data_IF_266794186974
#
_entry.id   IF_266794186974
#
_cell.length_a   1.000
_cell.length_b   1.000
_cell.length_c   1.000
_cell.angle_alpha   90.00
_cell.angle_beta   90.00
_cell.angle_gamma   90.00
#
_symmetry.space_group_name_H-M   'P 1'
#
loop_
_entity.id
_entity.type
_entity.pdbx_description
1 polymer ?
#
# COMPACT_ATOMS: atom_id res chain seq x y z
N UNK A 1 19.17 48.85 -10.61
CA UNK A 1 20.45 47.93 -9.81
C UNK A 1 19.74 45.99 -10.44
N UNK A 2 20.63 46.19 -11.62
CA UNK A 2 20.68 44.60 -12.08
C UNK A 2 21.72 44.06 -11.39
N UNK A 3 20.94 42.79 -11.16
CA UNK A 3 22.19 41.34 -11.05
C UNK A 3 21.54 40.06 -11.08
N UNK A 4 21.99 39.92 -12.79
CA UNK A 4 21.63 38.68 -13.83
C UNK A 4 22.97 37.82 -13.11
N UNK A 5 22.33 36.42 -12.85
CA UNK A 5 23.23 35.10 -12.88
C UNK A 5 22.88 34.06 -13.48
N UNK A 6 23.97 34.23 -14.88
CA UNK A 6 23.84 32.71 -15.91
C UNK A 6 24.32 32.41 -15.82
N UNK A 7 24.55 30.83 -16.09
CA UNK A 7 25.10 30.07 -16.45
C UNK A 7 25.57 28.73 -15.39
N UNK A 8 25.10 27.59 -15.62
CA UNK A 8 25.71 26.94 -16.50
C UNK A 8 25.13 25.62 -16.84
N UNK A 9 24.92 25.40 -18.48
CA UNK A 9 24.31 23.93 -18.87
C UNK A 9 25.52 22.62 -18.62
N UNK A 10 25.01 21.58 -18.42
CA UNK A 10 25.32 20.62 -19.18
C UNK A 10 23.93 19.32 -19.47
N UNK A 11 24.74 19.34 -21.02
CA UNK A 11 24.13 17.73 -21.73
C UNK A 11 24.98 16.71 -21.93
N UNK A 12 23.99 15.36 -21.23
CA UNK A 12 24.30 14.43 -21.53
C UNK A 12 23.19 13.67 -22.02
N UNK A 13 22.69 13.30 -22.77
CA UNK A 13 22.62 12.01 -24.00
C UNK A 13 21.94 10.92 -23.65
N UNK A 14 21.26 10.41 -24.10
CA UNK A 14 20.85 9.19 -24.69
C UNK A 14 20.45 8.26 -23.70
N UNK A 15 19.36 7.20 -23.82
CA UNK A 15 18.72 5.75 -24.25
C UNK A 15 19.62 4.75 -23.09
N UNK A 16 18.59 4.03 -22.43
CA UNK A 16 18.61 2.42 -22.95
C UNK A 16 17.29 2.15 -21.77
N UNK A 17 16.97 1.35 -22.78
CA UNK A 17 15.81 0.22 -22.03
C UNK A 17 16.46 -0.78 -21.27
N UNK A 18 16.09 -1.11 -20.38
CA UNK A 18 16.75 -2.04 -19.36
C UNK A 18 15.74 -2.97 -18.43
N UNK A 19 15.64 -3.92 -18.12
CA UNK A 19 14.41 -5.22 -17.87
C UNK A 19 14.25 -5.84 -16.65
N UNK A 20 13.20 -4.98 -16.25
CA UNK A 20 13.13 -5.47 -14.62
C UNK A 20 11.76 -5.85 -14.68
N UNK A 21 11.03 -6.16 -15.67
CA UNK A 21 9.30 -6.39 -15.85
C UNK A 21 9.21 -8.19 -15.77
N UNK A 22 10.35 -9.26 -15.27
CA UNK A 22 10.27 -10.44 -15.75
C UNK A 22 11.02 -11.47 -14.45
N UNK A 23 11.31 -10.45 -13.43
CA UNK A 23 11.77 -10.73 -11.68
C UNK A 23 10.88 -11.27 -10.69
N UNK A 24 9.86 -10.47 -11.22
CA UNK A 24 8.40 -10.51 -10.20
C UNK A 24 7.75 -11.80 -10.18
N UNK A 25 7.14 -12.74 -10.88
CA UNK A 25 6.31 -13.89 -11.02
C UNK A 25 7.07 -15.21 -10.50
N UNK A 26 8.19 -14.80 -10.55
CA UNK A 26 8.92 -16.42 -9.72
C UNK A 26 8.99 -16.63 -8.56
N UNK A 27 8.63 -15.36 -7.74
CA UNK A 27 8.89 -15.65 -6.32
C UNK A 27 7.71 -15.72 -5.81
N UNK A 28 6.65 -15.57 -6.39
CA UNK A 28 5.05 -15.79 -5.39
C UNK A 28 4.90 -16.78 -5.80
N UNK A 29 5.17 -17.91 -6.30
CA UNK A 29 5.08 -19.40 -6.59
C UNK A 29 5.36 -20.21 -5.43
N UNK A 30 6.64 -20.21 -5.38
CA UNK A 30 7.41 -21.19 -3.95
C UNK A 30 6.85 -20.92 -2.46
N UNK A 31 6.16 -20.08 -2.07
CA UNK A 31 5.96 -20.04 -0.77
C UNK A 31 4.32 -20.22 -0.76
N UNK A 32 3.46 -20.84 -1.93
CA UNK A 32 1.95 -21.68 -1.71
C UNK A 32 2.29 -22.67 -1.22
N UNK A 33 3.04 -23.66 -1.69
CA UNK A 33 3.17 -24.96 -1.51
C UNK A 33 4.14 -25.35 0.25
N UNK A 34 4.99 -24.71 0.65
CA UNK A 34 5.27 -24.74 1.99
C UNK A 34 4.19 -24.58 3.00
N UNK A 35 3.44 -24.13 3.02
CA UNK A 35 2.89 -23.77 3.77
C UNK A 35 1.31 -24.65 4.14
N UNK A 36 1.18 -25.39 2.91
CA UNK A 36 0.45 -26.97 2.85
C UNK A 36 0.84 -28.11 3.45
N UNK A 37 1.89 -28.46 3.73
CA UNK A 37 2.75 -29.63 4.26
C UNK A 37 3.02 -29.60 5.79
N UNK A 38 3.09 -28.66 6.83
CA UNK A 38 2.80 -28.56 7.72
C UNK A 38 1.91 -28.88 8.85
N UNK A 39 0.98 -28.62 8.70
CA UNK A 39 0.14 -29.06 9.47
C UNK A 39 -1.02 -30.08 8.84
N UNK A 40 -0.60 -31.19 9.34
CA UNK A 40 -2.05 -32.04 9.74
C UNK A 40 -0.72 -33.71 10.11
N UNK A 41 -1.10 -33.49 11.56
CA UNK A 41 -0.84 -34.69 12.49
C UNK A 41 0.44 -35.53 13.10
N UNK A 42 -0.06 -36.20 14.26
CA UNK A 42 1.22 -36.28 15.17
C UNK A 42 1.42 -37.50 15.25
N UNK A 43 2.69 -38.26 16.20
CA UNK A 43 3.00 -38.98 17.09
C UNK A 43 2.75 -40.21 16.80
N UNK A 44 3.82 -41.56 16.68
CA UNK A 44 3.49 -42.49 17.02
C UNK A 44 5.17 -43.13 17.47
N UNK A 45 5.42 -44.02 18.50
CA UNK A 45 6.46 -44.73 19.01
C UNK A 45 6.97 -45.74 18.28
N UNK A 46 8.01 -46.38 18.24
CA UNK A 46 8.75 -47.82 17.70
C UNK A 46 9.86 -47.45 17.85
N UNK A 47 10.41 -48.21 19.29
CA UNK A 47 10.31 -49.73 19.47
C UNK A 47 11.66 -50.39 18.35
N UNK A 48 12.87 -50.90 18.95
CA UNK A 48 13.74 -52.02 18.30
C UNK A 48 15.21 -51.60 17.55
N UNK A 49 15.95 -51.28 17.88
CA UNK A 49 17.00 -52.45 17.46
C UNK A 49 17.56 -53.61 16.34
N UNK A 50 18.47 -53.38 15.55
CA UNK A 50 18.96 -54.12 15.63
C UNK A 50 20.54 -53.79 14.60
N UNK A 51 21.67 -53.97 15.07
CA UNK A 51 23.05 -54.78 13.76
C UNK A 51 23.03 -53.78 12.58
N UNK A 52 24.26 -52.94 13.38
CA UNK A 52 25.03 -51.75 11.71
C UNK A 52 26.19 -51.98 12.58
N UNK A 53 27.62 -52.78 12.26
CA UNK A 53 28.84 -52.43 12.78
C UNK A 53 29.77 -51.73 11.40
N UNK A 54 29.87 -50.75 11.75
CA UNK A 54 30.89 -49.62 11.35
C UNK A 54 31.88 -48.75 12.40
N UNK A 55 33.65 -49.11 12.37
CA UNK A 55 34.06 -48.10 13.54
C UNK A 55 33.99 -46.67 12.63
N UNK A 56 33.48 -46.01 13.24
CA UNK A 56 34.07 -44.34 13.03
C UNK A 56 34.05 -43.58 14.16
N UNK A 57 35.25 -43.38 14.23
CA UNK A 57 35.71 -42.24 15.57
C UNK A 57 34.50 -41.51 16.46
N UNK A 58 34.95 -41.43 17.30
CA UNK A 58 33.92 -40.67 18.46
C UNK A 58 34.22 -39.23 18.15
N UNK A 59 33.32 -38.92 17.15
CA UNK A 59 33.13 -37.35 17.52
C UNK A 59 32.46 -36.84 18.71
N UNK A 60 32.80 -36.32 19.52
CA UNK A 60 32.37 -35.66 21.01
C UNK A 60 31.29 -35.28 20.49
N UNK A 61 29.91 -35.71 20.82
CA UNK A 61 28.57 -35.16 21.35
C UNK A 61 28.60 -34.07 22.14
N UNK A 62 28.81 -32.70 21.10
CA UNK A 62 28.33 -31.43 21.82
C UNK A 62 27.23 -31.92 23.18
N UNK A 63 26.96 -32.59 24.61
CA UNK A 63 25.92 -32.53 25.33
C UNK A 63 25.48 -30.68 25.26
N UNK A 64 24.49 -30.57 24.36
CA UNK A 64 23.74 -29.59 24.93
C UNK A 64 23.17 -29.54 26.13
N UNK A 65 23.36 -29.09 27.29
CA UNK A 65 23.33 -28.79 28.30
C UNK A 65 22.02 -28.10 28.27
N UNK A 66 21.07 -29.14 29.30
CA UNK A 66 20.22 -28.50 29.45
C UNK A 66 19.95 -27.96 30.60
N UNK A 67 19.29 -26.43 30.62
CA UNK A 67 19.22 -25.32 31.81
C UNK A 67 19.08 -25.94 32.92
N UNK A 68 20.45 -25.26 33.59
CA UNK A 68 20.28 -26.06 35.32
C UNK A 68 18.83 -26.00 36.01
N UNK A 69 18.60 -27.05 36.46
CA UNK A 69 17.51 -27.36 37.37
C UNK A 69 17.68 -26.20 38.47
N UNK A 70 16.73 -25.55 38.66
CA UNK A 70 16.43 -24.60 39.90
C UNK A 70 17.00 -24.66 41.01
N UNK A 71 18.34 -24.50 41.09
CA UNK A 71 19.14 -24.23 42.52
C UNK A 71 17.82 -24.18 43.53
N UNK A 72 17.98 -25.03 44.81
CA UNK A 72 16.75 -24.97 45.54
C UNK A 72 17.78 -24.09 46.91
N UNK A 73 17.99 -22.94 46.91
CA UNK A 73 18.04 -21.64 47.70
C UNK A 73 17.72 -21.90 49.10
N UNK A 74 16.61 -22.36 48.89
CA UNK A 74 16.26 -22.08 50.44
C UNK A 74 16.84 -23.10 51.42
N UNK A 75 17.25 -24.27 50.73
CA UNK A 75 17.63 -25.77 51.39
C UNK A 75 18.76 -25.53 52.04
N UNK A 76 19.49 -24.74 51.54
CA UNK A 76 21.46 -24.81 51.16
C UNK A 76 21.68 -24.21 52.61
N UNK A 77 22.88 -24.63 53.59
CA UNK A 77 23.22 -23.60 54.71
C UNK A 77 24.07 -22.48 54.15
N UNK A 78 24.14 -22.10 55.19
CA UNK A 78 24.30 -20.49 55.51
C UNK A 78 25.97 -20.75 54.67
N UNK A 79 27.18 -21.52 54.47
CA UNK A 79 27.91 -21.53 54.13
C UNK A 79 28.36 -21.47 52.83
N UNK A 80 27.57 -22.82 52.30
CA UNK A 80 26.99 -23.31 50.90
C UNK A 80 26.66 -21.68 49.93
N UNK A 81 25.50 -20.87 50.83
CA UNK A 81 24.52 -19.71 50.58
C UNK A 81 26.03 -18.86 49.75
N UNK A 82 26.91 -18.46 50.98
CA UNK A 82 27.83 -17.85 50.54
C UNK A 82 29.17 -17.95 49.58
N UNK A 83 29.24 -19.54 49.28
CA UNK A 83 30.06 -19.91 49.06
C UNK A 83 29.84 -19.50 46.66
N UNK A 84 28.38 -20.09 46.82
CA UNK A 84 27.41 -20.03 45.43
C UNK A 84 27.68 -18.45 45.26
N UNK A 85 27.15 -17.98 46.03
CA UNK A 85 27.00 -16.27 46.07
C UNK A 85 28.10 -15.82 45.39
N UNK A 86 29.37 -16.04 45.72
CA UNK A 86 30.91 -15.89 45.28
C UNK A 86 31.38 -16.50 44.02
N UNK A 87 30.87 -17.40 43.81
CA UNK A 87 30.64 -18.32 42.72
C UNK A 87 29.79 -17.62 41.30
N UNK A 88 28.37 -17.50 41.93
CA UNK A 88 27.72 -16.35 40.94
C UNK A 88 28.65 -15.18 40.91
N UNK A 89 29.32 -14.23 41.13
CA UNK A 89 29.62 -12.92 41.73
C UNK A 89 30.89 -13.26 40.29
N UNK A 90 31.41 -14.38 40.61
CA UNK A 90 32.92 -14.45 39.83
C UNK A 90 32.57 -14.78 38.34
N UNK A 91 31.17 -15.77 38.20
CA UNK A 91 30.50 -16.39 36.59
C UNK A 91 29.15 -14.73 36.51
N UNK A 92 29.67 -13.76 36.94
CA UNK A 92 28.96 -12.42 36.33
C UNK A 92 27.21 -12.96 36.35
N UNK A 93 26.72 -13.78 37.49
CA UNK A 93 25.41 -13.64 37.20
C UNK A 93 25.14 -13.11 38.58
N UNK A 94 24.82 -11.90 38.65
CA UNK A 94 24.42 -11.12 39.55
C UNK A 94 23.37 -11.00 39.53
N UNK A 95 22.45 -10.64 39.02
CA UNK A 95 20.95 -10.55 38.77
C UNK A 95 20.06 -11.59 38.15
N UNK A 96 20.89 -12.58 37.13
CA UNK A 96 19.94 -13.60 36.24
C UNK A 96 21.12 -14.67 36.27
N UNK A 97 20.46 -15.70 35.87
CA UNK A 97 19.53 -16.10 35.62
C UNK A 97 18.46 -15.74 37.03
N UNK A 98 16.70 -15.92 37.11
CA UNK A 98 16.50 -15.89 38.31
C UNK A 98 16.66 -17.44 38.89
N UNK A 99 16.26 -17.11 40.35
CA UNK A 99 16.94 -18.33 41.38
C UNK A 99 18.14 -18.95 41.52
N UNK A 100 19.22 -18.21 40.64
CA UNK A 100 20.45 -18.92 40.67
C UNK A 100 21.70 -17.37 40.09
N UNK A 101 21.42 -16.52 41.13
CA UNK A 101 22.16 -15.21 41.19
C UNK A 101 22.88 -14.74 42.44
N UNK A 102 24.13 -13.99 42.39
CA UNK A 102 24.41 -13.48 43.52
C UNK A 102 23.81 -13.10 44.42
N UNK A 103 22.87 -11.91 44.30
CA UNK A 103 21.83 -11.09 44.98
C UNK A 103 21.23 -11.83 45.63
N UNK A 104 20.44 -13.31 44.71
CA UNK A 104 19.26 -14.08 45.77
C UNK A 104 20.23 -14.95 46.92
N UNK A 105 21.05 -15.49 46.46
CA UNK A 105 21.98 -16.02 47.47
C UNK A 105 22.55 -15.23 48.80
N UNK A 106 22.50 -13.77 48.70
CA UNK A 106 22.83 -13.23 49.61
C UNK A 106 22.42 -12.40 50.60
N UNK A 107 21.13 -12.24 49.48
CA UNK A 107 19.79 -12.05 50.46
C UNK A 107 19.25 -12.70 51.19
N UNK A 108 19.25 -13.94 50.33
CA UNK A 108 18.96 -15.56 51.80
C UNK A 108 19.85 -15.46 53.07
N UNK A 109 21.15 -15.08 52.70
CA UNK A 109 21.75 -15.04 53.95
C UNK A 109 21.68 -14.17 54.69
N UNK A 110 21.37 -12.68 54.57
CA UNK A 110 20.40 -11.83 55.15
C UNK A 110 19.15 -12.10 55.75
N UNK A 111 18.55 -12.76 55.63
CA UNK A 111 16.98 -13.82 55.63
C UNK A 111 17.57 -14.86 57.15
N UNK A 112 18.36 -15.68 56.83
CA UNK A 112 18.73 -16.67 57.71
C UNK A 112 19.68 -15.67 59.16
N UNK A 113 20.56 -14.38 58.64
CA UNK A 113 21.15 -13.51 59.29
C UNK A 113 21.25 -12.32 59.55
N UNK A 114 19.88 -11.74 60.39
CA UNK A 114 20.35 -10.30 59.52
C UNK A 114 21.20 -9.50 59.94
N UNK A 115 22.30 -8.60 59.70
CA UNK A 115 23.13 -7.85 59.67
C UNK A 115 24.37 -8.95 59.76
N UNK A 116 24.74 -9.95 59.23
CA UNK A 116 25.91 -10.67 58.20
C UNK A 116 26.61 -9.44 57.04
N UNK A 117 27.91 -9.04 57.89
CA UNK A 117 28.69 -8.11 57.10
C UNK A 117 29.23 -8.54 55.50
N UNK A 118 29.47 -9.71 55.66
CA UNK A 118 30.11 -10.52 54.56
C UNK A 118 29.02 -10.01 53.06
N UNK A 119 27.46 -10.55 53.79
CA UNK A 119 26.58 -10.44 52.87
C UNK A 119 26.38 -8.60 52.03
N UNK A 120 26.50 -7.96 53.66
CA UNK A 120 25.83 -6.67 53.19
C UNK A 120 26.75 -5.68 52.61
N UNK A 121 28.17 -5.97 52.96
CA UNK A 121 29.02 -5.44 52.15
C UNK A 121 29.42 -5.64 50.59
N UNK A 122 29.46 -7.26 50.34
CA UNK A 122 29.22 -7.33 48.69
C UNK A 122 27.67 -7.24 47.97
N UNK A 123 26.40 -7.06 48.38
CA UNK A 123 25.50 -6.53 47.75
C UNK A 123 25.89 -4.76 47.65
N UNK A 124 26.28 -3.98 48.77
CA UNK A 124 27.15 -2.98 48.36
C UNK A 124 27.97 -2.79 47.33
N UNK A 125 28.77 -3.43 47.57
CA UNK A 125 30.29 -3.12 46.42
C UNK A 125 29.42 -3.91 44.88
N UNK A 126 28.44 -4.88 44.90
CA UNK A 126 27.63 -5.30 43.52
C UNK A 126 26.54 -4.47 43.15
N UNK A 127 26.38 -3.47 43.59
CA UNK A 127 24.98 -2.83 43.66
C UNK A 127 25.23 -2.32 42.36
N UNK A 128 25.94 -0.82 42.19
CA UNK A 128 26.48 -0.12 40.82
C UNK A 128 26.78 -1.24 39.51
N UNK A 129 27.74 -2.49 39.51
CA UNK A 129 27.34 -3.04 38.27
C UNK A 129 25.88 -3.76 38.10
N UNK A 130 25.26 -4.05 39.37
CA UNK A 130 24.23 -4.82 39.24
C UNK A 130 23.27 -3.61 38.83
N UNK A 131 22.94 -2.41 39.24
CA UNK A 131 22.36 -1.10 38.10
C UNK A 131 22.30 -1.11 36.98
N UNK A 132 23.53 -1.09 36.71
CA UNK A 132 23.74 -1.36 34.90
C UNK A 132 23.40 -2.63 34.46
N UNK A 133 23.63 -3.59 34.86
CA UNK A 133 22.81 -4.97 34.29
C UNK A 133 21.16 -4.42 34.12
N UNK A 134 20.66 -4.08 35.19
CA UNK A 134 18.76 -3.52 34.96
C UNK A 134 19.38 -2.66 34.25
N UNK A 135 19.93 -1.54 33.80
CA UNK A 135 19.52 -0.63 32.92
C UNK A 135 19.97 -1.31 31.38
N UNK A 136 20.90 -2.00 30.96
CA UNK A 136 20.79 -3.20 29.92
C UNK A 136 19.90 -3.45 29.28
N UNK A 137 19.07 -4.05 30.60
CA UNK A 137 17.79 -4.78 30.10
C UNK A 137 16.70 -3.68 29.63
N UNK A 138 16.48 -2.89 30.35
CA UNK A 138 15.88 -1.72 30.19
C UNK A 138 16.50 -1.38 28.41
N UNK A 139 17.38 -1.15 28.11
CA UNK A 139 17.67 -1.09 26.68
C UNK A 139 17.66 -1.87 25.86
N UNK A 140 17.70 -3.26 26.31
CA UNK A 140 17.10 -4.08 25.54
C UNK A 140 16.07 -4.78 25.04
N UNK A 141 14.78 -3.18 26.02
CA UNK A 141 13.58 -3.81 25.60
C UNK A 141 12.77 -4.79 26.50
N UNK A 142 13.73 -5.62 27.59
CA UNK A 142 13.20 -6.80 28.28
C UNK A 142 12.68 -6.26 29.37
N UNK A 143 11.75 -5.32 29.40
CA UNK A 143 11.11 -4.67 30.44
C UNK A 143 10.58 -5.88 31.78
N UNK A 144 10.23 -6.97 31.42
CA UNK A 144 10.03 -8.19 32.55
C UNK A 144 11.30 -8.44 33.35
N UNK A 145 12.09 -8.79 33.07
CA UNK A 145 13.42 -8.86 33.24
C UNK A 145 14.21 -6.85 34.29
N UNK A 146 14.18 -6.27 33.63
CA UNK A 146 14.39 -5.09 34.29
C UNK A 146 13.94 -5.08 35.36
N UNK A 147 12.08 -5.11 35.52
CA UNK A 147 11.41 -4.60 36.34
C UNK A 147 12.20 -5.87 37.61
N UNK A 148 12.07 -7.42 37.74
CA UNK A 148 12.50 -8.29 38.32
C UNK A 148 14.06 -7.52 38.70
N UNK A 149 14.89 -7.38 37.98
CA UNK A 149 16.19 -7.08 38.02
C UNK A 149 16.02 -5.62 39.28
N UNK A 150 15.73 -5.16 38.85
CA UNK A 150 15.27 -3.23 39.87
C UNK A 150 14.59 -4.21 41.43
N UNK A 151 13.52 -4.70 41.33
CA UNK A 151 12.83 -5.37 42.49
C UNK A 151 13.62 -6.23 43.29
N UNK A 152 14.82 -6.95 42.93
CA UNK A 152 15.91 -7.90 43.71
C UNK A 152 17.00 -6.48 44.11
N UNK A 153 17.40 -5.42 43.74
CA UNK A 153 18.58 -4.48 43.74
C UNK A 153 17.63 -3.43 45.02
N UNK A 154 16.27 -3.60 45.06
CA UNK A 154 15.11 -2.69 45.81
C UNK A 154 15.17 -3.68 47.26
N UNK A 155 15.60 -4.85 47.08
CA UNK A 155 15.50 -5.22 48.68
C UNK A 155 16.60 -5.73 48.87
N UNK A 156 17.59 -5.51 48.22
CA UNK A 156 19.47 -5.18 48.80
C UNK A 156 19.37 -3.98 49.26
N UNK A 157 19.15 -2.54 48.76
CA UNK A 157 19.31 -1.35 49.08
C UNK A 157 17.88 -0.76 48.77
N UNK A 158 16.91 -0.14 49.56
CA UNK A 158 15.73 0.31 49.14
C UNK A 158 15.78 1.74 48.91
N UNK A 159 17.15 2.53 49.81
CA UNK A 159 17.24 3.48 49.82
C UNK A 159 17.99 4.37 48.67
N UNK A 160 18.43 3.49 47.77
CA UNK A 160 19.35 3.88 46.65
C UNK A 160 18.41 4.55 45.57
N UNK A 161 19.53 5.95 45.45
CA UNK A 161 18.15 6.99 44.51
C UNK A 161 18.48 6.18 42.79
N UNK A 162 19.31 5.67 42.37
CA UNK A 162 20.00 4.75 41.11
C UNK A 162 18.55 3.86 40.84
N UNK A 163 17.92 3.34 42.02
CA UNK A 163 16.41 2.62 41.71
C UNK A 163 15.45 3.72 41.02
N UNK A 164 15.01 5.01 41.68
CA UNK A 164 14.59 5.74 41.23
C UNK A 164 15.07 6.22 39.77
N UNK A 165 16.05 6.72 39.39
CA UNK A 165 16.71 6.57 38.08
C UNK A 165 15.71 5.02 36.65
N UNK A 166 16.60 3.69 37.51
CA UNK A 166 16.15 3.04 36.66
C UNK A 166 14.41 2.62 36.55
N UNK A 167 13.85 2.55 37.57
CA UNK A 167 12.13 2.87 37.51
C UNK A 167 11.74 3.79 36.55
N UNK A 168 12.05 5.44 36.98
CA UNK A 168 11.66 6.05 35.67
C UNK A 168 11.36 6.07 34.48
N UNK A 169 12.93 5.46 33.93
CA UNK A 169 13.74 4.73 32.79
C UNK A 169 12.80 3.71 32.64
N UNK A 170 12.92 2.57 32.81
CA UNK A 170 11.35 1.61 32.86
C UNK A 170 10.36 2.06 32.28
N UNK A 171 9.42 2.75 33.04
CA UNK A 171 7.99 3.39 32.72
C UNK A 171 8.43 4.49 31.60
N UNK A 172 9.03 5.32 31.31
CA UNK A 172 9.48 5.95 30.32
C UNK A 172 9.13 4.98 28.89
N UNK A 173 10.20 3.95 29.09
CA UNK A 173 10.61 2.96 27.50
C UNK A 173 8.93 2.37 27.12
N UNK A 174 8.34 1.90 28.43
CA UNK A 174 7.01 1.03 28.05
C UNK A 174 6.60 1.97 27.67
N UNK A 175 5.93 3.44 28.01
CA UNK A 175 4.96 4.02 27.73
C UNK A 175 5.51 4.19 26.10
N UNK A 176 6.82 4.27 25.59
CA UNK A 176 6.75 4.57 24.47
C UNK A 176 6.52 3.47 23.43
N UNK A 177 6.92 2.13 24.13
CA UNK A 177 6.77 1.05 23.14
C UNK A 177 4.88 0.54 23.21
N UNK A 178 4.33 1.26 24.60
CA UNK A 178 2.78 1.16 24.66
C UNK A 178 2.24 2.04 23.37
N UNK A 179 2.72 3.20 22.92
CA UNK A 179 2.59 3.96 22.30
C UNK A 179 2.67 3.98 20.45
N UNK A 180 3.71 2.92 20.55
CA UNK A 180 4.30 2.42 18.96
C UNK A 180 3.64 1.11 18.87
N UNK A 181 2.64 0.86 19.90
CA UNK A 181 1.82 -0.31 19.51
C UNK A 181 0.43 -0.65 18.72
N UNK A 182 0.08 0.97 19.64
CA UNK A 182 -1.30 1.63 19.30
C UNK A 182 -1.40 2.26 18.29
N UNK A 183 -0.08 3.27 17.76
CA UNK A 183 -0.04 3.68 16.28
C UNK A 183 -0.13 2.63 15.60
N UNK A 184 0.91 0.93 15.60
CA UNK A 184 0.90 0.14 14.93
C UNK A 184 -0.53 -0.81 14.61
N UNK A 185 -1.48 -0.59 15.55
CA UNK A 185 -2.56 -0.75 15.39
C UNK A 185 -3.41 -0.05 15.04
N UNK A 186 -3.53 0.86 15.16
CA UNK A 186 -4.24 2.11 14.43
C UNK A 186 -4.08 2.29 12.87
N UNK A 187 -2.66 2.46 12.55
CA UNK A 187 -2.37 2.13 11.16
C UNK A 187 -2.69 0.87 10.36
N UNK A 188 -2.49 -0.43 11.27
CA UNK A 188 -3.38 -0.98 10.51
C UNK A 188 -5.09 -1.16 10.61
N UNK A 189 -6.17 -0.53 11.04
CA UNK A 189 -6.98 -0.20 10.83
C UNK A 189 -7.10 0.29 10.24
N UNK A 190 -6.28 1.46 9.82
CA UNK A 190 -6.42 2.32 8.73
C UNK A 190 -6.65 1.87 7.38
N UNK A 191 -5.45 1.27 6.99
CA UNK A 191 -4.92 0.12 6.35
C UNK A 191 -6.07 -0.77 5.55
N UNK A 192 -7.02 -1.68 6.49
CA UNK A 192 -8.05 -2.84 6.70
C UNK A 192 -9.39 -1.41 6.19
N UNK A 193 -9.02 -0.53 6.44
CA UNK A 193 -10.48 0.30 6.13
C UNK A 193 -10.49 1.05 4.80
N UNK A 194 -9.23 1.24 4.34
CA UNK A 194 -8.59 1.70 3.19
C UNK A 194 -8.96 0.37 2.26
N UNK A 195 -8.81 -0.70 2.39
CA UNK A 195 -8.54 -2.07 1.88
C UNK A 195 -9.77 -2.34 1.26
N UNK A 196 -11.09 -2.28 2.34
CA UNK A 196 -12.12 -2.78 2.47
C UNK A 196 -12.83 -1.54 1.72
N UNK A 197 -13.01 -0.32 2.05
CA UNK A 197 -13.30 1.10 0.94
C UNK A 197 -12.75 0.81 -0.53
N UNK A 198 -11.58 0.28 -0.95
CA UNK A 198 -11.00 -0.17 -2.24
C UNK A 198 -11.70 -1.26 -3.13
N UNK A 199 -11.76 -1.88 -2.26
CA UNK A 199 -12.65 -3.48 -2.23
C UNK A 199 -13.92 -3.00 -3.10
N UNK A 200 -14.47 -2.28 -2.09
CA UNK A 200 -16.01 -1.87 -2.30
C UNK A 200 -15.96 -1.01 -4.08
N UNK A 201 -15.15 0.18 -3.58
CA UNK A 201 -15.10 0.85 -5.08
C UNK A 201 -15.12 0.38 -6.10
N UNK A 202 -14.32 -1.08 -6.03
CA UNK A 202 -13.90 -1.72 -7.31
C UNK A 202 -15.12 -2.60 -7.49
N UNK A 203 -15.57 -3.29 -6.69
CA UNK A 203 -16.87 -4.50 -6.87
C UNK A 203 -18.11 -3.05 -7.53
N UNK A 204 -17.69 -1.96 -7.01
CA UNK A 204 -19.14 -1.03 -7.50
C UNK A 204 -18.42 -0.57 -8.99
N UNK A 205 -17.57 -0.39 -9.23
CA UNK A 205 -17.07 -0.24 -10.64
C UNK A 205 -17.28 -1.29 -11.47
N UNK A 206 -17.03 -2.80 -11.06
CA UNK A 206 -16.89 -4.10 -12.00
C UNK A 206 -18.78 -3.82 -12.58
N UNK A 207 -19.31 -3.92 -11.22
CA UNK A 207 -20.84 -3.87 -11.50
C UNK A 207 -21.39 -3.22 -12.40
N UNK A 208 -20.95 -1.72 -12.62
CA UNK A 208 -21.24 -0.37 -13.49
C UNK A 208 -20.96 -0.78 -14.99
N UNK A 209 -19.78 -1.38 -14.74
CA UNK A 209 -18.90 -1.98 -15.57
C UNK A 209 -20.13 -3.22 -16.59
N UNK A 210 -20.44 -4.10 -15.85
CA UNK A 210 -21.11 -5.68 -16.17
C UNK A 210 -22.58 -4.37 -16.77
N UNK A 211 -23.36 -3.98 -15.37
CA UNK A 211 -24.66 -3.32 -16.56
C UNK A 211 -24.57 -2.72 -17.95
N UNK A 212 -22.99 -1.68 -18.15
CA UNK A 212 -23.17 -1.08 -19.18
C UNK A 212 -22.85 -2.00 -20.36
N UNK A 213 -22.13 -3.06 -20.61
CA UNK A 213 -21.93 -4.60 -20.99
C UNK A 213 -23.30 -4.76 -21.10
N UNK A 214 -24.12 -5.25 -20.54
CA UNK A 214 -25.48 -5.65 -20.80
C UNK A 214 -26.21 -4.71 -21.64
N UNK A 215 -26.36 -3.52 -21.07
CA UNK A 215 -27.05 -2.14 -22.34
C UNK A 215 -26.50 -2.39 -23.61
N UNK A 216 -25.27 -2.28 -23.71
CA UNK A 216 -24.52 -2.14 -25.53
C UNK A 216 -25.19 -3.36 -25.99
N UNK A 217 -25.22 -4.31 -25.10
CA UNK A 217 -25.31 -5.63 -25.64
C UNK A 217 -27.02 -6.10 -26.01
N UNK A 218 -27.81 -5.44 -25.72
CA UNK A 218 -29.33 -5.15 -25.40
C UNK A 218 -29.20 -4.03 -26.84
N UNK A 219 -29.08 -3.11 -26.96
CA UNK A 219 -28.93 -1.82 -27.79
C UNK A 219 -28.62 -2.70 -29.08
N UNK A 220 -27.27 -3.21 -29.28
CA UNK A 220 -27.26 -4.06 -30.63
C UNK A 220 -28.28 -5.23 -30.96
N UNK A 221 -28.59 -5.57 -30.05
CA UNK A 221 -29.38 -6.64 -30.26
C UNK A 221 -30.76 -6.23 -30.90
N UNK A 222 -31.46 -5.21 -30.46
CA UNK A 222 -32.65 -4.33 -30.60
C UNK A 222 -32.48 -3.75 -32.09
N UNK A 223 -30.93 -3.04 -32.36
CA UNK A 223 -31.03 -2.96 -33.95
C UNK A 223 -30.90 -3.79 -34.85
N UNK A 224 -29.97 -4.88 -34.42
CA UNK A 224 -30.18 -6.23 -35.43
C UNK A 224 -31.29 -6.31 -35.73
N UNK A 225 -32.22 -6.50 -34.68
CA UNK A 225 -34.00 -6.95 -35.08
C UNK A 225 -34.54 -5.91 -35.75
N UNK A 226 -34.57 -4.72 -35.88
CA UNK A 226 -34.72 -3.71 -36.68
C UNK A 226 -34.08 -3.89 -38.33
N UNK A 227 -32.99 -3.95 -38.38
CA UNK A 227 -32.72 -4.49 -39.81
C UNK A 227 -32.87 -5.60 -40.41
N UNK A 228 -33.20 -6.44 -39.98
CA UNK A 228 -33.57 -7.75 -39.98
C UNK A 228 -34.83 -7.55 -40.33
N UNK A 229 -36.13 -6.87 -40.08
CA UNK A 229 -37.46 -6.64 -40.37
C UNK A 229 -37.42 -5.68 -41.14
N UNK A 230 -36.36 -4.47 -41.70
CA UNK A 230 -36.56 -3.73 -42.56
C UNK A 230 -35.69 -4.52 -43.79
N UNK A 231 -34.87 -5.61 -43.86
CA UNK A 231 -34.77 -6.07 -45.18
C UNK A 231 -35.91 -7.33 -45.33
N UNK A 232 -36.42 -7.77 -44.21
CA UNK A 232 -37.71 -8.86 -44.73
C UNK A 232 -39.01 -7.85 -45.45
N UNK A 233 -38.97 -7.01 -44.59
CA UNK A 233 -40.19 -5.59 -45.93
C UNK A 233 -39.97 -5.39 -47.07
N UNK A 234 -38.28 -4.88 -47.31
CA UNK A 234 -37.96 -4.80 -48.57
C UNK A 234 -37.86 -5.99 -49.83
N UNK A 235 -37.83 -7.25 -48.97
CA UNK A 235 -37.70 -8.49 -49.68
C UNK A 235 -39.09 -8.58 -50.33
N UNK A 236 -40.20 -8.10 -49.39
CA UNK A 236 -41.73 -8.61 -49.40
C UNK A 236 -42.20 -7.78 -50.70
N UNK A 237 -41.86 -6.44 -50.93
CA UNK A 237 -41.82 -5.52 -51.75
C UNK A 237 -41.48 -5.48 -53.15
N UNK A 238 -39.88 -6.15 -53.34
CA UNK A 238 -39.58 -6.58 -54.76
C UNK A 238 -40.54 -7.65 -55.33
N UNK A 239 -40.58 -8.69 -54.51
CA UNK A 239 -41.41 -10.01 -54.80
C UNK A 239 -42.85 -9.60 -55.40
N UNK A 240 -43.57 -8.52 -54.64
CA UNK A 240 -44.78 -7.49 -55.22
C UNK A 240 -44.46 -6.64 -56.25
N UNK A 241 -43.33 -6.47 -57.01
CA UNK A 241 -42.89 -5.60 -57.99
C UNK A 241 -42.86 -6.63 -59.18
N UNK A 242 -42.15 -7.41 -58.96
CA UNK A 242 -42.09 -8.42 -59.94
C UNK A 242 -43.54 -9.06 -60.83
N UNK A 243 -44.46 -8.83 -59.54
CA UNK A 243 -45.74 -8.92 -60.32
C UNK A 243 -46.76 -7.74 -61.22
N UNK A 244 -45.90 -6.69 -61.24
CA UNK A 244 -46.37 -5.71 -61.53
C UNK A 244 -45.18 -4.31 -62.70
N UNK A 245 -45.09 -5.29 -63.66
CA UNK A 245 -44.22 -4.52 -64.63
C UNK A 245 -44.57 -5.04 -65.69
N UNK A 246 -45.66 -4.28 -66.37
CA UNK A 246 -45.42 -3.89 -67.65
C UNK A 246 -46.21 -2.32 -67.93
N UNK A 247 -45.03 -1.38 -68.45
CA UNK A 247 -45.73 0.00 -68.63
C UNK A 247 -45.00 1.35 -67.88
N UNK A 248 -44.34 1.82 -68.74
CA UNK A 248 -44.07 2.92 -68.97
C UNK A 248 -43.01 4.15 -68.04
N UNK A 249 -41.66 4.34 -68.91
CA UNK A 249 -40.92 5.37 -69.11
C UNK A 249 -41.33 6.56 -68.20
N UNK A 250 -40.19 7.06 -68.03
CA UNK A 250 -39.25 8.59 -67.94
C UNK A 250 -39.05 9.52 -67.10
N UNK A 251 -37.07 9.44 -66.65
CA UNK A 251 -36.89 10.86 -66.69
C UNK A 251 -37.30 11.59 -65.26
N UNK A 252 -36.00 11.87 -64.65
CA UNK A 252 -35.89 12.83 -63.55
C UNK A 252 -34.88 12.61 -62.45
N UNK A 253 -33.97 13.32 -62.93
CA UNK A 253 -33.00 14.41 -62.58
C UNK A 253 -32.94 14.68 -60.56
N UNK A 254 -31.82 14.93 -59.76
CA UNK A 254 -31.63 15.88 -58.70
C UNK A 254 -31.78 15.38 -57.27
N UNK A 255 -31.18 14.70 -57.14
CA UNK A 255 -29.94 14.58 -55.30
C UNK A 255 -30.34 15.90 -54.99
N UNK A 256 -31.07 16.90 -54.04
CA UNK A 256 -31.25 17.80 -53.27
C UNK A 256 -30.61 16.81 -52.02
N UNK A 257 -29.39 16.91 -52.23
CA UNK A 257 -28.10 16.20 -51.48
C UNK A 257 -28.16 17.55 -50.25
N UNK A 258 -28.23 17.25 -48.53
CA UNK A 258 -27.97 18.14 -47.80
C UNK A 258 -25.95 17.80 -47.47
N UNK A 259 -25.26 18.66 -47.83
CA UNK A 259 -23.98 18.47 -47.32
C UNK A 259 -23.61 18.87 -45.97
N UNK A 260 -23.10 18.56 -45.13
CA UNK A 260 -22.40 18.87 -43.61
C UNK A 260 -21.98 19.73 -43.68
N UNK A 261 -21.39 20.52 -42.33
CA UNK A 261 -20.19 21.65 -42.54
C UNK A 261 -19.18 20.85 -42.35
N UNK A 262 -18.04 21.18 -43.21
CA UNK A 262 -16.29 20.55 -43.32
C UNK A 262 -15.92 21.67 -42.17
N UNK A 263 -14.88 21.33 -41.05
CA UNK A 263 -13.92 22.16 -40.86
C UNK A 263 -12.50 22.37 -41.45
N UNK A 264 -12.51 23.42 -41.92
CA UNK A 264 -11.69 24.11 -42.24
C UNK A 264 -10.16 24.90 -41.82
N UNK A 265 -10.23 25.74 -40.83
CA UNK A 265 -9.33 25.80 -39.75
C UNK A 265 -9.83 25.57 -38.47
N UNK A 266 -8.90 25.08 -37.92
CA UNK A 266 -8.88 24.25 -36.06
C UNK A 266 -7.64 25.62 -35.52
N UNK A 267 -7.99 26.05 -34.47
CA UNK A 267 -7.39 27.40 -33.46
C UNK A 267 -7.16 26.10 -32.47
N UNK A 268 -6.01 25.81 -31.85
CA UNK A 268 -6.14 24.81 -30.72
C UNK A 268 -5.98 25.95 -29.32
N UNK A 269 -6.91 25.23 -28.31
CA UNK A 269 -7.11 26.54 -27.38
C UNK A 269 -5.87 26.65 -26.80
N UNK A 270 -5.28 27.91 -26.05
CA UNK A 270 -4.34 28.27 -25.06
C UNK A 270 -4.77 27.57 -24.44
N UNK A 271 -3.37 26.88 -23.27
CA UNK A 271 -3.43 26.13 -21.94
C UNK A 271 -3.63 27.01 -20.75
N UNK A 272 -4.50 27.09 -20.49
CA UNK A 272 -4.57 28.06 -18.73
C UNK A 272 -3.10 27.72 -17.61
N UNK A 273 -2.45 28.60 -17.88
CA UNK A 273 -1.65 28.68 -17.11
C UNK A 273 -1.36 28.04 -15.33
N UNK A 274 -2.73 28.77 -14.70
CA UNK A 274 -2.95 27.71 -13.45
C UNK A 274 -2.99 26.45 -13.63
N UNK A 275 -4.13 26.13 -14.83
CA UNK A 275 -3.73 24.34 -15.12
C UNK A 275 -2.61 23.44 -14.83
N UNK A 276 -1.72 24.15 -15.80
CA UNK A 276 -0.36 23.99 -16.38
C UNK A 276 0.49 23.84 -15.14
N UNK A 277 0.40 24.78 -13.98
CA UNK A 277 1.32 24.46 -12.81
C UNK A 277 0.72 23.73 -11.49
N UNK A 278 -1.02 23.42 -12.08
CA UNK A 278 -1.67 22.75 -11.28
C UNK A 278 -1.88 20.92 -11.98
N UNK A 279 -0.77 21.15 -13.35
CA UNK A 279 -0.84 19.25 -13.15
C UNK A 279 -2.40 18.47 -13.78
N UNK A 280 -3.14 20.09 -14.13
CA UNK A 280 -4.60 19.15 -13.96
C UNK A 280 -4.69 19.24 -15.66
N UNK A 281 -5.32 17.75 -16.41
CA UNK A 281 -5.52 17.73 -17.79
C UNK A 281 -7.25 17.43 -17.43
N UNK A 282 -7.91 17.63 -18.48
CA UNK A 282 -9.29 17.57 -18.87
C UNK A 282 -9.55 17.62 -20.34
N UNK A 283 -11.15 17.78 -20.02
CA UNK A 283 -11.79 18.19 -21.37
C UNK A 283 -13.12 19.23 -21.53
N UNK A 284 -13.32 19.95 -22.14
CA UNK A 284 -14.96 20.77 -22.23
C UNK A 284 -15.12 20.16 -23.63
N UNK A 285 -17.05 20.00 -23.34
CA UNK A 285 -17.41 20.10 -24.84
C UNK A 285 -18.69 21.05 -24.79
N UNK A 286 -18.11 21.58 -25.64
CA UNK A 286 -19.14 22.74 -26.60
C UNK A 286 -19.85 22.55 -27.66
N UNK A 287 -21.16 23.44 -27.56
CA UNK A 287 -21.95 23.73 -28.86
C UNK A 287 -21.76 25.29 -29.43
N UNK A 288 -21.87 24.92 -30.63
CA UNK A 288 -21.92 26.66 -31.20
C UNK A 288 -22.60 26.52 -32.50
N UNK A 289 -22.90 27.09 -33.45
CA UNK A 289 -23.84 27.79 -34.34
C UNK A 289 -22.49 28.30 -35.25
N UNK A 290 -22.76 27.43 -36.85
CA UNK A 290 -22.07 27.65 -37.56
C UNK A 290 -22.28 28.54 -38.79
N UNK A 291 -22.50 29.77 -39.08
CA UNK A 291 -22.68 30.72 -40.10
C UNK A 291 -22.78 30.56 -41.20
N UNK A 292 -23.74 30.60 -41.86
CA UNK A 292 -23.49 30.98 -44.04
C UNK A 292 -22.04 31.08 -44.21
N UNK A 293 -21.55 32.06 -43.66
CA UNK A 293 -20.06 32.68 -43.74
C UNK A 293 -19.37 31.38 -43.00
N UNK A 294 -19.47 30.61 -42.71
CA UNK A 294 -18.38 29.48 -42.54
C UNK A 294 -17.72 30.05 -41.02
N UNK A 295 -18.26 30.77 -40.34
CA UNK A 295 -17.60 31.48 -38.99
C UNK A 295 -18.27 30.73 -37.97
N UNK A 296 -18.37 31.01 -36.45
CA UNK A 296 -18.66 30.38 -35.68
C UNK A 296 -19.32 31.12 -34.63
N UNK A 297 -20.33 31.15 -33.92
CA UNK A 297 -20.89 32.02 -33.46
C UNK A 297 -22.03 31.24 -32.26
N UNK A 298 -22.02 32.25 -31.20
CA UNK A 298 -23.64 31.41 -30.24
C UNK A 298 -22.49 29.94 -29.73
N UNK A 299 -21.02 30.43 -29.13
CA UNK A 299 -20.90 29.53 -28.55
C UNK A 299 -20.73 28.87 -26.87
N UNK A 300 -21.08 28.12 -26.46
CA UNK A 300 -22.01 27.38 -25.28
C UNK A 300 -21.48 26.31 -24.64
N UNK A 301 -20.38 25.90 -23.50
CA UNK A 301 -20.00 24.94 -22.61
C UNK A 301 -21.65 24.47 -22.54
N UNK A 302 -21.45 22.83 -22.59
CA UNK A 302 -22.68 21.96 -22.46
C UNK A 302 -22.16 20.99 -21.01
N UNK A 303 -20.97 20.77 -21.16
CA UNK A 303 -20.29 19.94 -20.01
C UNK A 303 -18.91 20.08 -20.41
N UNK A 304 -17.46 20.04 -18.82
CA UNK A 304 -16.28 20.21 -18.45
C UNK A 304 -16.35 19.18 -17.28
N UNK A 305 -14.83 18.63 -17.38
CA UNK A 305 -14.06 18.09 -16.69
C UNK A 305 -12.76 18.40 -16.47
N UNK A 306 -12.30 19.10 -15.54
CA UNK A 306 -12.83 20.02 -14.35
C UNK A 306 -13.81 20.84 -14.54
N UNK A 307 -14.72 21.07 -14.22
CA UNK A 307 -15.58 22.85 -14.63
C UNK A 307 -15.22 23.76 -14.44
N UNK A 308 -14.96 25.15 -15.20
CA UNK A 308 -14.61 25.74 -14.83
C UNK A 308 -12.95 26.20 -15.28
N UNK A 309 -12.75 25.29 -15.36
CA UNK A 309 -10.68 25.25 -15.25
C UNK A 309 -10.59 25.51 -16.99
N UNK A 310 -11.19 25.10 -17.91
CA UNK A 310 -10.90 25.31 -19.36
C UNK A 310 -11.79 25.82 -20.08
N UNK A 311 -12.90 26.20 -19.47
CA UNK A 311 -14.48 26.42 -20.54
C UNK A 311 -13.79 27.78 -20.88
N UNK A 312 -13.43 28.92 -20.38
CA UNK A 312 -12.82 30.17 -21.33
C UNK A 312 -11.86 30.35 -22.57
N UNK A 313 -10.87 29.18 -22.07
CA UNK A 313 -9.94 28.44 -22.89
C UNK A 313 -10.25 27.69 -24.50
N UNK A 314 -11.47 27.15 -24.06
CA UNK A 314 -12.56 26.22 -25.14
C UNK A 314 -13.10 27.28 -26.06
N UNK A 315 -13.72 28.10 -25.60
CA UNK A 315 -14.61 29.00 -25.89
C UNK A 315 -13.92 30.26 -27.14
N UNK A 316 -12.95 30.45 -26.30
CA UNK A 316 -12.06 31.22 -27.06
C UNK A 316 -11.28 30.88 -28.48
N UNK A 317 -11.15 29.57 -28.38
CA UNK A 317 -9.91 29.14 -29.38
C UNK A 317 -11.74 28.35 -30.34
N UNK A 318 -12.56 27.92 -30.02
CA UNK A 318 -13.82 27.27 -30.96
C UNK A 318 -14.35 28.62 -31.67
N UNK A 319 -14.48 29.92 -30.90
CA UNK A 319 -14.97 31.17 -31.55
C UNK A 319 -13.99 31.42 -32.95
N UNK A 320 -12.57 31.37 -32.79
CA UNK A 320 -11.86 31.09 -34.34
C UNK A 320 -11.45 30.10 -35.08
N UNK A 321 -12.55 29.13 -34.78
CA UNK A 321 -12.72 28.20 -36.37
C UNK A 321 -13.29 28.90 -37.33
N UNK A 322 -13.04 28.08 -38.52
CA UNK A 322 -13.32 28.25 -39.56
C UNK A 322 -13.94 27.08 -39.99
N UNK A 323 -15.43 27.10 -40.56
CA UNK A 323 -15.96 25.79 -41.17
C UNK A 323 -16.10 26.49 -43.11
N UNK A 324 -16.22 25.11 -43.70
CA UNK A 324 -17.31 25.27 -44.78
C UNK A 324 -18.54 24.88 -44.44
N UNK A 325 -19.68 26.14 -44.32
CA UNK A 325 -21.12 26.13 -44.18
C UNK A 325 -21.87 25.21 -44.47
N UNK A 326 -22.56 24.21 -43.95
CA UNK A 326 -23.93 23.32 -44.48
C UNK A 326 -24.35 24.03 -45.87
N UNK A 327 -24.58 22.62 -46.57
CA UNK A 327 -25.68 23.17 -47.98
C UNK A 327 -26.88 22.53 -47.81
N UNK A 328 -28.14 23.26 -48.04
CA UNK A 328 -29.22 22.71 -48.19
C UNK A 328 -29.49 23.11 -49.87
N UNK A 329 -30.03 22.30 -50.86
CA UNK A 329 -30.26 22.76 -52.19
C UNK A 329 -28.54 23.43 -52.94
N UNK A 330 -27.23 23.43 -52.33
CA UNK A 330 -26.75 24.14 -52.69
C UNK A 330 -26.65 25.85 -52.20
N UNK A 331 -27.44 26.02 -51.40
CA UNK A 331 -27.54 27.34 -50.67
C UNK A 331 -26.54 26.96 -49.04
N UNK A 332 -25.95 27.97 -49.01
CA UNK A 332 -25.19 28.08 -47.51
C UNK A 332 -26.67 27.70 -46.54
N UNK A 333 -26.65 27.30 -44.99
CA UNK A 333 -27.11 27.58 -44.41
C UNK A 333 -26.55 27.33 -43.06
N UNK A 334 -27.15 27.73 -41.96
CA UNK A 334 -26.60 27.67 -40.52
C UNK A 334 -27.02 26.14 -39.96
N UNK A 335 -25.77 26.20 -39.27
CA UNK A 335 -25.84 24.69 -38.51
C UNK A 335 -25.13 24.78 -36.94
N UNK A 336 -25.62 23.80 -36.15
CA UNK A 336 -25.51 23.69 -35.18
C UNK A 336 -24.43 22.60 -35.02
N UNK A 337 -23.29 22.38 -34.30
CA UNK A 337 -22.49 21.27 -34.10
C UNK A 337 -21.95 21.16 -32.91
N UNK A 338 -21.39 20.10 -31.87
CA UNK A 338 -21.28 19.74 -30.93
C UNK A 338 -19.89 19.03 -30.71
N UNK A 339 -18.74 19.89 -30.24
CA UNK A 339 -17.39 19.13 -30.25
C UNK A 339 -16.58 19.08 -28.86
N UNK A 340 -16.38 18.23 -28.02
CA UNK A 340 -15.63 18.14 -27.07
C UNK A 340 -13.83 17.86 -27.45
N UNK A 341 -13.29 18.87 -26.53
CA UNK A 341 -12.04 19.60 -26.61
C UNK A 341 -11.18 19.23 -25.26
N UNK A 342 -10.21 18.25 -25.57
CA UNK A 342 -9.43 17.62 -24.59
C UNK A 342 -7.88 18.55 -24.28
N UNK A 343 -7.64 18.22 -22.88
CA UNK A 343 -6.52 19.25 -22.82
C UNK A 343 -5.57 18.45 -21.77
N UNK A 344 -4.10 17.99 -23.00
CA UNK A 344 -3.59 17.23 -21.91
C UNK A 344 -2.16 17.65 -22.06
N UNK A 345 -1.30 17.44 -21.29
CA UNK A 345 0.06 17.83 -20.89
C UNK A 345 1.05 16.62 -21.74
N UNK A 346 2.31 17.37 -22.61
CA UNK A 346 3.13 16.63 -22.82
C UNK A 346 4.07 15.94 -22.37
#
# INVERSE_FOLDING_TARGET
>A
MDTRFKYRARRHARGAIRPAAIAIVGVVGAFAVASWLFIIKPHMDMVSADIGAHPSTPVRASSTEAPPAPVNVAAMSMNQLLAEARKAVNEQRLLSPAGNNAFEFYLKVLEKQPGNQVATDALRETFPVGASVAEQAINQRDFNEAQRQIDLLAKADPANYTLTILRSKLDAQRKLQDREQQLASDKEKQQQLAAQKAATDKADADRLAAEAQQKAQADRAAQARVAQQQQATEARQQQSASASANGGNAAGANASGTHPAVLLRNVPPRYPTTAVRANQEGWVEVTFTITPEGSVDDVKVVDAEPRHVFDHAATEAVSRWKFQPATQDGTPVASQDKRRIVFKLN
#
